data_IF_586476786320
#
_entry.id   IF_586476786320
#
_cell.length_a   1.000
_cell.length_b   1.000
_cell.length_c   1.000
_cell.angle_alpha   90.00
_cell.angle_beta   90.00
_cell.angle_gamma   90.00
#
_symmetry.space_group_name_H-M   'P 1'
#
loop_
_entity.id
_entity.type
_entity.pdbx_description
1 polymer ?
#
# COMPACT_ATOMS: atom_id res chain seq x y z
N UNK A 1 2.80 -12.57 70.64
CA UNK A 1 2.89 -12.27 69.07
C UNK A 1 1.10 -12.68 69.21
N UNK A 2 0.48 -11.56 68.88
CA UNK A 2 -0.56 -10.99 68.59
C UNK A 2 -0.39 -10.77 67.26
N UNK A 3 -1.34 -12.36 66.59
CA UNK A 3 -1.55 -12.58 65.11
C UNK A 3 -3.18 -11.56 64.98
N UNK A 4 -3.50 -10.81 64.51
CA UNK A 4 -4.67 -10.29 63.58
C UNK A 4 -4.93 -10.01 62.11
N UNK A 5 -5.49 -10.38 61.48
CA UNK A 5 -5.69 -10.44 60.11
C UNK A 5 -7.02 -9.30 59.68
N UNK A 6 -6.39 -8.59 58.66
CA UNK A 6 -7.16 -7.46 58.39
C UNK A 6 -7.33 -7.81 57.18
N UNK A 7 -8.71 -7.94 56.28
CA UNK A 7 -9.40 -7.76 55.28
C UNK A 7 -9.72 -6.32 54.55
N UNK A 8 -9.29 -5.87 53.46
CA UNK A 8 -9.21 -4.88 52.75
C UNK A 8 -10.39 -5.00 51.69
N UNK A 9 -11.49 -4.18 50.96
CA UNK A 9 -12.40 -4.60 49.97
C UNK A 9 -12.29 -3.28 49.33
N UNK A 10 -11.81 -2.44 50.16
CA UNK A 10 -11.21 -0.62 48.68
C UNK A 10 -10.57 -0.60 48.32
N UNK A 11 -9.56 0.28 47.12
CA UNK A 11 -8.68 0.95 46.81
C UNK A 11 -8.73 1.77 47.27
N UNK A 12 -6.69 2.34 47.98
CA UNK A 12 -6.51 3.72 47.91
C UNK A 12 -5.01 3.81 48.96
N UNK A 13 -4.82 4.57 49.48
CA UNK A 13 -3.84 4.99 50.22
C UNK A 13 -4.58 4.71 52.29
N UNK A 14 -3.73 3.85 52.66
CA UNK A 14 -4.29 3.45 54.10
C UNK A 14 -3.41 3.96 55.51
N UNK A 15 -4.10 4.49 56.18
CA UNK A 15 -3.04 5.03 57.20
C UNK A 15 -3.80 3.70 58.68
N UNK A 16 -2.96 2.48 58.80
CA UNK A 16 -3.12 1.86 59.86
C UNK A 16 -2.39 2.35 61.39
N UNK A 17 -3.38 2.30 62.09
CA UNK A 17 -2.85 3.00 63.15
C UNK A 17 -2.71 1.75 64.36
N UNK A 18 -2.16 1.43 64.92
CA UNK A 18 -2.14 -0.33 66.02
C UNK A 18 -2.27 0.77 67.54
N UNK A 19 -3.53 0.64 68.22
CA UNK A 19 -3.45 0.73 69.39
C UNK A 19 -3.44 -0.20 70.34
N UNK A 20 -2.65 -0.30 71.36
CA UNK A 20 -2.36 -1.57 72.37
C UNK A 20 -3.38 -1.26 74.05
N UNK A 21 -4.07 -1.76 73.82
CA UNK A 21 -4.77 -1.15 75.24
C UNK A 21 -4.69 -2.67 76.52
N UNK A 22 -3.51 -1.90 77.29
CA UNK A 22 -2.95 -2.57 78.42
C UNK A 22 -4.30 -2.15 79.45
N UNK A 23 -4.62 -3.41 79.98
CA UNK A 23 -5.59 -3.25 81.63
C UNK A 23 -4.32 -3.08 82.43
N UNK A 24 -3.45 -2.85 82.56
CA UNK A 24 -2.64 -2.58 83.38
C UNK A 24 -2.28 -0.92 83.71
N UNK A 25 -2.65 -0.44 85.13
CA UNK A 25 -2.41 1.15 84.53
C UNK A 25 -1.06 1.73 84.57
N UNK A 26 -0.28 1.02 83.63
CA UNK A 26 0.52 1.65 83.54
C UNK A 26 0.51 3.84 83.05
N UNK A 27 0.89 4.12 84.11
CA UNK A 27 1.46 5.60 83.95
C UNK A 27 1.46 6.94 82.71
N UNK A 28 1.75 5.77 82.30
CA UNK A 28 1.79 6.62 80.63
C UNK A 28 1.72 5.27 79.63
N UNK A 29 0.36 5.35 78.65
CA UNK A 29 0.16 4.38 77.74
C UNK A 29 1.24 4.68 76.44
N UNK A 30 1.69 3.52 76.02
CA UNK A 30 3.12 3.52 75.54
C UNK A 30 1.87 3.31 73.88
N UNK A 31 1.76 4.71 73.34
CA UNK A 31 1.31 5.17 71.83
C UNK A 31 2.71 4.50 71.38
N UNK A 32 2.43 3.20 70.33
CA UNK A 32 2.91 3.19 69.63
C UNK A 32 2.74 3.24 68.33
N UNK A 33 1.88 4.79 68.11
CA UNK A 33 1.63 5.12 66.90
C UNK A 33 2.80 5.05 65.64
N UNK A 34 2.80 3.87 65.34
CA UNK A 34 3.79 3.64 63.93
C UNK A 34 2.73 3.72 63.20
N UNK A 35 2.65 4.92 62.42
CA UNK A 35 1.84 4.69 60.87
C UNK A 35 2.18 3.97 59.95
N UNK A 36 1.65 3.20 60.04
CA UNK A 36 1.90 2.29 58.67
C UNK A 36 1.02 2.81 57.61
N UNK A 37 1.68 3.37 56.85
CA UNK A 37 0.96 3.66 55.32
C UNK A 37 1.18 2.38 54.22
N UNK A 38 0.09 2.07 54.20
CA UNK A 38 0.07 1.01 53.13
C UNK A 38 -1.06 0.96 52.07
N UNK A 39 -0.46 0.82 50.66
CA UNK A 39 -1.13 1.56 49.55
C UNK A 39 -1.98 -0.32 49.17
N UNK A 40 -3.16 -0.35 48.80
CA UNK A 40 -3.56 -1.53 48.37
C UNK A 40 -4.03 -1.44 47.01
N UNK A 41 -4.63 -2.12 46.47
CA UNK A 41 -4.72 -2.23 45.05
C UNK A 41 -5.39 -3.46 44.49
N UNK A 42 -6.73 -3.67 44.58
CA UNK A 42 -7.42 -5.00 43.96
C UNK A 42 -7.54 -5.22 43.13
N UNK A 43 -7.48 -4.45 41.81
CA UNK A 43 -7.55 -4.48 40.78
C UNK A 43 -6.55 -4.34 39.38
N UNK A 44 -6.39 -5.02 38.50
CA UNK A 44 -5.59 -5.14 37.19
C UNK A 44 -5.65 -3.65 36.89
N UNK A 45 -4.81 -2.35 36.57
CA UNK A 45 -5.01 -1.24 35.59
C UNK A 45 -6.13 -1.57 34.34
N UNK A 46 -6.82 -0.99 34.07
CA UNK A 46 -7.98 -1.40 32.64
C UNK A 46 -7.65 -0.18 31.55
N UNK A 47 -7.39 -0.46 30.52
CA UNK A 47 -7.35 0.69 29.33
C UNK A 47 -8.70 1.20 29.10
N UNK A 48 -9.13 2.06 29.71
CA UNK A 48 -10.72 2.79 29.29
C UNK A 48 -10.72 3.81 27.76
N UNK A 49 -9.78 3.88 27.28
CA UNK A 49 -9.54 4.95 26.42
C UNK A 49 -8.02 4.44 25.09
N UNK A 50 -7.99 4.06 24.34
CA UNK A 50 -7.10 4.03 23.54
C UNK A 50 -7.88 4.42 21.82
N UNK A 51 -7.52 5.93 21.81
CA UNK A 51 -8.16 6.21 20.21
C UNK A 51 -7.25 7.12 19.87
N UNK A 52 -7.64 6.79 18.17
CA UNK A 52 -6.19 7.25 17.50
C UNK A 52 -7.44 9.01 16.30
N UNK A 53 -7.20 9.78 16.37
CA UNK A 53 -7.87 10.37 16.06
C UNK A 53 -7.43 11.01 15.08
N UNK A 54 -7.59 11.32 13.64
CA UNK A 54 -7.22 11.35 12.73
C UNK A 54 -8.54 12.34 11.61
N UNK A 55 -7.85 12.98 10.61
CA UNK A 55 -8.68 13.83 9.64
C UNK A 55 -8.36 13.10 8.19
N UNK A 56 -9.39 12.81 7.58
CA UNK A 56 -9.13 12.59 6.32
C UNK A 56 -8.98 13.90 5.59
N UNK A 57 -8.52 13.31 4.08
CA UNK A 57 -8.08 14.33 3.07
C UNK A 57 -7.20 14.93 3.11
N UNK A 58 -7.17 16.52 2.51
CA UNK A 58 -5.36 17.10 2.46
C UNK A 58 -5.68 18.28 3.48
N UNK A 59 -5.13 17.49 4.30
CA UNK A 59 -4.59 17.95 5.80
C UNK A 59 -3.31 17.88 6.18
N UNK A 60 -2.88 18.48 7.34
CA UNK A 60 -1.48 17.77 8.16
C UNK A 60 -1.13 16.57 8.28
N UNK A 61 -0.29 15.82 8.05
CA UNK A 61 0.08 14.48 8.49
C UNK A 61 -0.02 14.15 10.17
N UNK A 62 -0.36 14.92 10.61
CA UNK A 62 -0.46 14.89 12.03
C UNK A 62 -1.90 14.37 12.58
N UNK A 63 -0.96 13.66 13.74
CA UNK A 63 -2.95 12.95 14.49
C UNK A 63 -2.36 13.22 16.05
N UNK A 64 -3.87 13.02 16.68
CA UNK A 64 -3.62 13.12 18.42
C UNK A 64 -3.96 11.73 18.84
N UNK A 65 -3.08 11.41 19.83
CA UNK A 65 -3.92 9.89 20.30
C UNK A 65 -4.19 10.67 21.92
N UNK A 66 -5.42 9.81 22.07
CA UNK A 66 -6.12 9.78 23.44
C UNK A 66 -6.27 8.33 24.62
N UNK A 67 -5.53 8.58 25.26
CA UNK A 67 -5.17 7.79 26.06
C UNK A 67 -5.55 7.92 27.60
N UNK A 68 -6.52 6.67 28.22
CA UNK A 68 -6.77 6.84 29.49
C UNK A 68 -6.88 5.44 30.19
N UNK A 69 -6.32 5.04 31.94
CA UNK A 69 -6.97 4.02 32.61
C UNK A 69 -7.67 4.51 33.46
N UNK A 70 -7.96 2.60 34.24
CA UNK A 70 -9.25 2.80 35.70
C UNK A 70 -8.23 3.78 36.62
N UNK A 71 -6.96 3.17 36.85
CA UNK A 71 -6.12 3.94 37.94
C UNK A 71 -5.78 5.19 37.31
N UNK A 72 -5.95 6.23 36.38
CA UNK A 72 -5.53 7.65 36.23
C UNK A 72 -6.76 8.31 35.63
N UNK A 73 -7.27 9.27 36.47
CA UNK A 73 -8.49 9.89 35.68
C UNK A 73 -7.76 10.85 34.57
N UNK A 74 -6.60 11.50 34.81
CA UNK A 74 -6.32 12.18 33.56
C UNK A 74 -6.17 11.66 32.32
N UNK A 75 -6.16 12.14 31.21
CA UNK A 75 -6.74 11.83 29.40
C UNK A 75 -5.09 12.28 29.22
N UNK A 76 -4.30 11.47 28.45
CA UNK A 76 -3.03 11.95 28.28
C UNK A 76 -3.38 12.17 26.19
N UNK A 77 -2.44 13.42 26.35
CA UNK A 77 -2.75 13.65 24.79
C UNK A 77 -1.47 14.03 24.53
N UNK A 78 -1.07 13.38 23.19
CA UNK A 78 -0.23 13.45 22.48
C UNK A 78 -0.37 13.59 20.84
N UNK A 79 0.38 14.34 20.30
CA UNK A 79 0.56 14.37 18.74
C UNK A 79 1.78 13.58 18.22
N UNK A 80 1.38 13.04 17.08
CA UNK A 80 1.92 11.94 16.34
C UNK A 80 2.35 12.46 14.75
N UNK A 81 3.48 12.11 14.27
CA UNK A 81 3.59 12.76 12.41
C UNK A 81 3.27 11.12 11.97
N UNK A 82 2.12 10.57 10.62
CA UNK A 82 2.06 9.66 10.33
C UNK A 82 3.29 9.51 9.99
N UNK A 83 3.72 7.98 9.46
CA UNK A 83 5.05 7.08 8.95
C UNK A 83 6.28 7.80 9.29
N UNK A 84 6.35 7.88 10.42
CA UNK A 84 7.45 7.82 11.56
C UNK A 84 7.70 6.53 11.84
N UNK A 85 9.31 6.07 11.86
CA UNK A 85 9.85 4.92 11.58
C UNK A 85 9.02 4.15 13.41
N UNK A 86 9.03 4.83 14.30
CA UNK A 86 8.67 4.40 15.82
C UNK A 86 8.48 5.48 16.77
N UNK A 87 7.74 6.27 17.01
CA UNK A 87 7.51 7.20 18.26
C UNK A 87 6.91 7.06 19.74
N UNK A 88 8.05 6.40 20.27
CA UNK A 88 7.95 6.48 21.24
C UNK A 88 7.32 7.48 22.57
N UNK A 89 6.43 7.76 23.01
CA UNK A 89 5.73 8.40 23.83
C UNK A 89 5.72 7.41 25.42
N UNK A 90 6.51 8.56 26.64
CA UNK A 90 6.34 7.81 27.48
C UNK A 90 5.90 8.46 28.51
N UNK A 91 5.23 8.40 29.44
CA UNK A 91 4.84 9.32 30.45
C UNK A 91 4.46 8.31 31.69
N UNK A 92 5.56 8.80 32.43
CA UNK A 92 5.50 8.06 33.79
C UNK A 92 4.76 9.24 34.83
N UNK A 93 3.56 8.47 34.96
CA UNK A 93 2.98 8.87 36.10
C UNK A 93 2.82 8.17 37.66
N UNK A 94 2.32 8.62 38.36
CA UNK A 94 2.12 7.95 39.90
C UNK A 94 1.39 6.39 39.67
N UNK A 95 2.19 5.34 39.19
CA UNK A 95 1.64 4.21 38.99
C UNK A 95 0.52 3.63 37.84
N UNK A 96 1.41 4.08 36.06
CA UNK A 96 0.88 4.18 35.07
C UNK A 96 2.35 4.49 34.56
N UNK A 97 2.37 3.32 33.33
CA UNK A 97 3.70 4.10 32.46
C UNK A 97 2.87 3.61 30.80
N UNK A 98 3.04 4.45 30.30
CA UNK A 98 2.19 4.52 28.85
C UNK A 98 3.22 4.43 27.85
N UNK A 99 2.94 3.30 26.62
CA UNK A 99 4.08 3.20 26.22
C UNK A 99 2.94 2.97 24.72
N UNK A 100 3.83 3.94 23.80
CA UNK A 100 3.33 3.32 22.33
C UNK A 100 4.31 3.47 21.34
N UNK A 101 3.93 2.71 20.10
CA UNK A 101 5.05 2.65 19.02
C UNK A 101 3.51 2.52 17.69
N UNK A 102 4.53 3.47 17.24
CA UNK A 102 3.50 3.50 15.74
C UNK A 102 4.18 3.07 14.34
N UNK A 103 4.21 1.26 14.34
CA UNK A 103 5.42 1.26 12.94
C UNK A 103 4.38 1.21 11.65
N UNK A 104 4.91 1.77 10.99
CA UNK A 104 4.71 1.72 9.36
C UNK A 104 5.55 0.53 8.96
N UNK A 105 4.36 -0.23 8.34
CA UNK A 105 4.53 -0.63 7.39
C UNK A 105 3.66 -1.38 6.33
N UNK A 106 3.93 -0.45 5.08
CA UNK A 106 2.64 -1.05 4.30
C UNK A 106 1.21 -0.40 4.48
N UNK A 107 1.21 1.16 4.86
CA UNK A 107 0.42 1.96 5.02
C UNK A 107 -0.59 1.70 6.52
N UNK A 108 -0.19 0.73 7.21
CA UNK A 108 -0.60 0.20 8.55
C UNK A 108 -0.21 1.28 9.66
N UNK A 109 -0.75 1.47 10.48
CA UNK A 109 -0.14 2.49 11.67
C UNK A 109 -1.06 1.42 12.99
N UNK A 110 0.07 0.27 13.64
CA UNK A 110 -0.11 -0.27 14.87
C UNK A 110 0.41 0.73 16.31
N UNK A 111 -1.43 1.17 16.51
CA UNK A 111 -1.12 1.89 17.94
C UNK A 111 -1.21 1.07 19.21
N UNK A 112 0.16 0.38 19.98
CA UNK A 112 -0.60 -0.25 21.23
C UNK A 112 -0.01 0.63 22.62
N UNK A 113 -0.94 0.46 23.33
CA UNK A 113 -1.28 1.44 24.39
C UNK A 113 -0.87 0.11 26.12
N UNK A 114 -0.22 1.07 26.89
CA UNK A 114 -0.19 0.12 27.79
C UNK A 114 -0.33 0.60 29.20
N UNK A 115 -1.09 0.20 30.05
CA UNK A 115 -1.04 0.67 31.42
C UNK A 115 -0.39 -0.32 32.88
N UNK A 116 0.43 0.42 33.38
CA UNK A 116 1.17 -0.64 34.39
C UNK A 116 1.15 0.08 35.76
N UNK A 117 0.27 -0.95 36.69
CA UNK A 117 0.69 -0.15 38.34
C UNK A 117 1.69 -1.01 39.15
N UNK A 118 1.80 -1.02 40.44
CA UNK A 118 2.80 -1.47 41.19
C UNK A 118 3.25 -2.94 41.09
N UNK A 119 2.62 -3.89 40.85
CA UNK A 119 2.16 -5.50 40.51
C UNK A 119 1.59 -5.99 39.28
N UNK A 120 0.86 -5.34 38.52
CA UNK A 120 0.51 -5.99 37.28
C UNK A 120 0.30 -4.44 35.84
N UNK A 121 -0.15 -5.18 34.77
CA UNK A 121 0.33 -4.53 33.19
C UNK A 121 -0.89 -5.17 32.32
N UNK A 122 -1.63 -3.88 32.07
CA UNK A 122 -2.97 -4.31 31.06
C UNK A 122 -2.33 -3.98 29.63
N UNK A 123 -2.43 -4.16 28.63
CA UNK A 123 -1.83 -4.22 27.09
C UNK A 123 -2.99 -3.65 26.11
N UNK A 124 -3.36 -2.96 25.71
CA UNK A 124 -3.91 -3.06 24.31
C UNK A 124 -3.35 -2.68 23.12
N UNK A 125 -3.79 -3.37 21.95
CA UNK A 125 -3.31 -2.94 20.73
C UNK A 125 -4.72 -2.83 19.87
N UNK A 126 -4.27 -1.89 18.80
CA UNK A 126 -5.72 -1.31 18.10
C UNK A 126 -4.50 -0.59 17.09
N UNK A 127 -5.24 -1.64 15.73
CA UNK A 127 -4.97 -1.69 14.72
C UNK A 127 -5.30 -0.23 13.64
N UNK A 128 -4.82 0.49 12.80
CA UNK A 128 -5.25 1.52 12.09
C UNK A 128 -4.95 1.73 10.70
N UNK A 129 -5.56 1.23 9.73
CA UNK A 129 -4.84 1.43 8.22
C UNK A 129 -5.14 3.04 7.92
N UNK A 130 -4.02 3.63 7.57
CA UNK A 130 -4.04 5.29 7.27
C UNK A 130 -3.04 5.05 6.59
N UNK A 131 -3.12 5.52 5.00
CA UNK A 131 -2.13 6.34 4.17
C UNK A 131 -1.73 7.63 4.45
N UNK A 132 -0.82 8.28 4.58
CA UNK A 132 -0.64 9.47 4.80
C UNK A 132 0.93 9.51 3.60
N UNK A 133 0.54 10.35 2.40
CA UNK A 133 0.81 10.77 1.06
C UNK A 133 1.61 11.93 1.05
N UNK A 134 2.71 12.49 0.17
CA UNK A 134 2.46 14.13 -0.36
C UNK A 134 2.65 13.66 -1.23
N UNK A 135 1.76 14.72 -2.24
CA UNK A 135 1.60 14.84 -3.62
C UNK A 135 2.30 16.21 -3.72
N UNK A 136 3.44 16.07 -4.80
CA UNK A 136 4.00 17.42 -5.63
C UNK A 136 3.80 17.49 -7.12
N UNK A 137 3.17 18.98 -7.41
CA UNK A 137 3.31 19.15 -8.66
C UNK A 137 4.85 19.39 -9.31
N UNK A 138 4.86 18.62 -10.06
CA UNK A 138 6.69 19.04 -10.43
C UNK A 138 6.25 19.56 -12.08
N UNK A 139 7.28 20.51 -12.48
CA UNK A 139 7.19 21.43 -13.66
C UNK A 139 7.67 20.48 -14.59
N UNK A 140 7.65 19.65 -15.41
CA UNK A 140 8.02 18.46 -16.58
C UNK A 140 8.75 18.71 -16.97
N UNK A 141 9.25 20.41 -17.72
CA UNK A 141 10.38 20.18 -18.35
C UNK A 141 11.53 20.79 -17.52
N UNK A 142 11.08 21.34 -16.07
CA UNK A 142 12.36 21.78 -15.39
C UNK A 142 12.76 20.47 -14.10
N UNK A 143 11.79 20.04 -14.31
CA UNK A 143 11.91 19.02 -13.16
C UNK A 143 12.30 19.84 -11.30
N UNK A 144 11.43 20.47 -11.71
CA UNK A 144 11.05 21.43 -9.93
C UNK A 144 10.05 21.39 -9.63
N UNK A 145 9.73 22.04 -8.53
CA UNK A 145 8.46 22.04 -7.90
C UNK A 145 7.88 23.11 -8.68
N UNK A 146 7.02 22.68 -9.23
CA UNK A 146 5.97 23.28 -10.01
C UNK A 146 5.04 24.95 -9.63
N UNK A 147 4.91 26.38 -9.99
CA UNK A 147 4.67 27.28 -9.48
C UNK A 147 3.23 27.40 -9.75
N UNK A 148 2.36 27.48 -8.83
CA UNK A 148 1.13 27.19 -9.22
C UNK A 148 0.68 28.87 -9.91
N UNK A 149 0.80 29.48 -9.69
CA UNK A 149 0.67 30.87 -10.36
C UNK A 149 0.75 31.08 -12.27
N UNK A 150 1.41 29.87 -12.73
CA UNK A 150 1.91 30.00 -13.83
C UNK A 150 0.65 29.30 -14.80
N UNK A 151 -0.52 28.92 -13.95
CA UNK A 151 -1.88 28.55 -14.70
C UNK A 151 -2.90 29.00 -14.01
N UNK A 152 -4.50 29.28 -14.64
CA UNK A 152 -5.32 29.37 -14.21
C UNK A 152 -6.00 28.67 -12.57
N UNK A 153 -5.92 27.44 -12.68
CA UNK A 153 -6.28 26.74 -11.64
C UNK A 153 -5.42 25.63 -11.53
N UNK A 154 -5.17 25.03 -10.18
CA UNK A 154 -4.35 23.49 -10.01
C UNK A 154 -5.04 23.30 -8.53
N UNK A 155 -6.13 21.85 -8.62
CA UNK A 155 -6.66 21.67 -7.86
C UNK A 155 -6.37 19.64 -7.84
N UNK A 156 -6.29 19.39 -6.54
CA UNK A 156 -6.48 17.66 -6.69
C UNK A 156 -7.72 17.57 -5.35
N UNK A 157 -8.22 16.26 -6.45
CA UNK A 157 -9.39 15.67 -5.66
C UNK A 157 -9.19 14.63 -5.08
N UNK A 158 -10.14 14.07 -4.47
CA UNK A 158 -10.40 12.57 -4.27
C UNK A 158 -11.59 12.44 -5.28
N UNK A 159 -11.27 11.26 -6.15
CA UNK A 159 -11.99 11.39 -6.81
C UNK A 159 -13.76 11.12 -7.01
N UNK A 160 -14.14 10.68 -5.64
CA UNK A 160 -15.48 10.97 -5.54
C UNK A 160 -16.02 12.11 -4.76
N UNK A 161 -14.95 13.25 -4.69
CA UNK A 161 -15.31 14.81 -4.19
C UNK A 161 -15.56 15.19 -3.13
N UNK A 162 -15.23 14.14 -2.39
CA UNK A 162 -15.49 14.17 -0.62
C UNK A 162 -14.82 15.54 -0.09
N UNK A 163 -13.41 15.48 -0.68
CA UNK A 163 -12.18 16.63 -0.24
C UNK A 163 -11.30 16.65 -1.32
N UNK A 164 -11.02 18.32 -1.20
CA UNK A 164 -10.21 18.78 -2.43
C UNK A 164 -9.38 19.94 -1.73
N UNK A 165 -8.10 20.39 -2.71
CA UNK A 165 -7.05 21.10 -1.85
C UNK A 165 -6.48 21.64 -3.33
N UNK A 166 -6.77 23.37 -3.03
CA UNK A 166 -6.81 23.87 -4.26
C UNK A 166 -5.16 24.61 -4.13
N UNK A 167 -3.78 24.19 -4.67
CA UNK A 167 -2.70 24.34 -4.86
C UNK A 167 -2.68 26.08 -5.48
N UNK A 168 -3.65 26.77 -5.80
CA UNK A 168 -3.05 28.40 -6.54
C UNK A 168 -3.64 29.12 -5.07
N UNK A 169 -4.60 28.80 -4.45
CA UNK A 169 -5.05 29.16 -3.30
C UNK A 169 -4.22 29.26 -2.07
N UNK A 170 -3.39 28.02 -1.97
CA UNK A 170 -2.51 27.77 -1.13
C UNK A 170 -0.94 28.38 -1.39
N UNK A 171 -0.86 28.46 -2.49
CA UNK A 171 0.63 29.06 -3.34
C UNK A 171 1.58 28.48 -3.09
N UNK A 172 1.16 27.03 -2.98
CA UNK A 172 2.41 26.08 -2.88
C UNK A 172 2.70 24.77 -4.01
N UNK A 173 3.49 24.10 -4.13
CA UNK A 173 3.73 23.17 -5.40
C UNK A 173 3.46 22.03 -4.86
N UNK A 174 3.18 21.43 -3.28
CA UNK A 174 2.64 20.31 -2.87
C UNK A 174 1.64 20.36 -1.69
N UNK A 175 1.47 19.13 -1.51
CA UNK A 175 -0.27 18.81 -0.31
C UNK A 175 0.46 17.25 0.17
N UNK A 176 0.25 17.90 1.41
CA UNK A 176 0.25 15.96 2.09
C UNK A 176 -1.46 15.87 2.20
N UNK A 177 -1.96 14.57 2.25
CA UNK A 177 -2.88 13.87 2.73
C UNK A 177 -2.92 12.55 2.88
N UNK A 178 -4.40 12.24 4.23
CA UNK A 178 -4.34 11.54 4.44
C UNK A 178 -5.20 10.56 4.46
N UNK A 179 -5.76 8.94 4.00
CA UNK A 179 -6.90 8.38 3.63
C UNK A 179 -6.54 6.72 4.34
N UNK A 180 -8.21 6.46 5.16
CA UNK A 180 -8.05 4.88 5.26
C UNK A 180 -8.05 4.10 4.77
N UNK A 181 -8.02 4.58 3.12
CA UNK A 181 -8.16 3.13 2.18
C UNK A 181 -6.83 3.83 0.80
N UNK A 182 -6.99 2.92 0.02
CA UNK A 182 -6.03 3.66 -1.26
C UNK A 182 -7.17 4.26 -2.35
N UNK A 183 -6.88 5.73 -1.85
CA UNK A 183 -7.68 6.11 -3.00
C UNK A 183 -7.32 6.77 -4.35
N UNK A 184 -8.56 7.58 -5.06
CA UNK A 184 -7.84 7.32 -6.27
C UNK A 184 -8.18 9.09 -6.05
N UNK A 185 -7.23 9.51 -6.54
CA UNK A 185 -6.88 11.29 -7.13
C UNK A 185 -6.85 11.55 -8.29
N UNK A 186 -8.12 12.67 -8.77
CA UNK A 186 -7.91 13.62 -9.50
C UNK A 186 -7.51 15.10 -9.47
N UNK A 187 -6.53 14.99 -10.60
CA UNK A 187 -5.62 16.65 -9.92
C UNK A 187 -6.31 16.82 -11.53
N UNK A 188 -6.50 18.46 -11.56
CA UNK A 188 -7.25 18.89 -12.17
C UNK A 188 -6.51 20.16 -12.82
N UNK A 189 -5.55 20.70 -13.62
CA UNK A 189 -5.22 21.63 -14.17
C UNK A 189 -5.40 22.60 -15.09
N UNK A 190 -6.21 24.01 -15.26
CA UNK A 190 -6.39 24.75 -15.60
C UNK A 190 -6.21 25.64 -16.30
N UNK A 191 -6.13 25.74 -17.78
CA UNK A 191 -5.51 27.03 -18.38
C UNK A 191 -6.05 27.74 -19.17
N UNK A 192 -5.62 29.02 -19.28
CA UNK A 192 -5.85 30.33 -19.77
C UNK A 192 -6.84 29.45 -20.89
N UNK A 193 -8.09 30.03 -21.32
CA UNK A 193 -8.81 29.66 -22.16
C UNK A 193 -9.75 28.57 -21.79
N UNK A 194 -9.70 27.97 -20.71
CA UNK A 194 -10.69 27.04 -20.11
C UNK A 194 -10.24 25.47 -20.32
N UNK A 195 -9.02 25.51 -20.78
CA UNK A 195 -8.65 23.77 -21.20
C UNK A 195 -8.54 23.62 -19.62
N UNK A 196 -9.04 22.11 -19.43
CA UNK A 196 -8.69 21.00 -18.22
C UNK A 196 -7.61 20.24 -18.86
N UNK A 197 -6.99 19.82 -17.87
CA UNK A 197 -6.04 18.89 -18.21
C UNK A 197 -6.06 17.96 -16.73
N UNK A 198 -6.79 16.49 -16.87
CA UNK A 198 -7.15 15.97 -16.06
C UNK A 198 -5.75 14.70 -15.88
N UNK A 199 -5.60 14.80 -14.34
CA UNK A 199 -4.24 13.48 -13.95
C UNK A 199 -5.27 12.45 -12.96
N UNK A 200 -5.55 11.60 -13.48
CA UNK A 200 -5.84 10.52 -12.74
C UNK A 200 -4.82 9.46 -11.74
N UNK A 201 -4.88 9.83 -10.34
CA UNK A 201 -3.60 8.56 -9.76
C UNK A 201 -4.28 7.57 -8.74
N UNK A 202 -4.48 6.52 -9.49
CA UNK A 202 -4.60 5.92 -8.31
C UNK A 202 -3.56 5.31 -7.15
N UNK A 203 -3.46 6.21 -5.81
CA UNK A 203 -2.55 6.10 -4.88
C UNK A 203 -2.00 4.87 -4.50
N UNK A 204 -2.39 3.37 -5.35
CA UNK A 204 -2.55 2.29 -4.48
C UNK A 204 -1.46 1.36 -5.48
N UNK A 205 -1.33 2.13 -6.43
CA UNK A 205 -0.56 1.98 -7.73
C UNK A 205 0.68 2.30 -7.46
N UNK A 206 0.94 3.37 -6.62
CA UNK A 206 2.27 3.78 -6.43
C UNK A 206 3.07 3.54 -4.70
N UNK A 207 4.13 3.08 -4.99
CA UNK A 207 4.69 2.47 -3.48
C UNK A 207 5.38 3.50 -2.51
N UNK A 208 5.85 4.53 -3.39
CA UNK A 208 6.55 5.70 -2.46
C UNK A 208 5.84 6.78 -2.21
N UNK A 209 6.33 7.20 -1.16
CA UNK A 209 5.80 8.50 -0.08
C UNK A 209 5.10 9.67 -0.86
N UNK A 210 6.26 10.36 -1.80
CA UNK A 210 5.99 11.17 -2.80
C UNK A 210 5.71 10.70 -3.60
N UNK A 211 3.90 11.49 -4.48
CA UNK A 211 3.49 10.97 -5.44
C UNK A 211 4.09 12.37 -6.28
N UNK A 212 4.43 12.03 -7.41
CA UNK A 212 5.09 12.98 -8.42
C UNK A 212 4.14 13.42 -9.61
N UNK A 213 3.51 14.57 -9.75
CA UNK A 213 2.47 14.72 -10.60
C UNK A 213 2.84 15.42 -11.70
N UNK A 214 3.04 15.58 -13.09
CA UNK A 214 3.70 16.07 -13.89
C UNK A 214 2.18 18.12 -14.21
N UNK A 215 2.78 18.58 -13.96
CA UNK A 215 2.42 19.99 -14.16
C UNK A 215 3.07 20.95 -15.43
N UNK A 216 2.20 21.60 -16.22
CA UNK A 216 2.85 22.16 -17.52
C UNK A 216 2.83 23.85 -17.32
N UNK A 217 3.64 24.77 -17.71
CA UNK A 217 3.05 26.14 -17.52
C UNK A 217 1.89 26.33 -18.79
N UNK A 218 1.36 27.72 -18.76
CA UNK A 218 0.58 28.34 -19.73
C UNK A 218 1.18 28.12 -20.75
N UNK A 219 0.67 27.70 -22.18
CA UNK A 219 1.05 27.97 -23.88
C UNK A 219 1.72 26.39 -24.20
N UNK A 220 1.78 25.54 -23.38
CA UNK A 220 2.42 24.63 -23.79
C UNK A 220 0.86 23.51 -24.14
N UNK A 221 1.94 22.85 -25.27
CA UNK A 221 0.27 22.13 -25.95
C UNK A 221 0.42 20.63 -25.80
N UNK A 222 -1.06 20.26 -25.03
CA UNK A 222 -0.80 18.68 -24.75
C UNK A 222 -1.64 17.74 -25.57
N UNK A 223 -0.83 16.37 -26.06
CA UNK A 223 -1.20 15.36 -26.93
C UNK A 223 -2.01 14.16 -25.86
N UNK A 224 -3.37 14.37 -26.27
CA UNK A 224 -4.13 12.83 -25.37
C UNK A 224 -3.46 11.49 -26.18
N UNK A 225 -3.42 11.03 -24.42
CA UNK A 225 -2.90 9.75 -25.14
C UNK A 225 -4.27 9.00 -24.74
N UNK A 226 -4.58 7.77 -25.60
CA UNK A 226 -5.44 6.91 -25.00
C UNK A 226 -5.42 5.56 -24.58
N UNK A 227 -4.89 5.15 -23.78
CA UNK A 227 -4.65 3.86 -23.40
C UNK A 227 -5.87 2.84 -22.90
N UNK A 228 -6.06 1.60 -23.47
CA UNK A 228 -6.90 1.17 -23.67
C UNK A 228 -6.58 -0.89 -23.11
N UNK A 229 -7.62 -1.25 -22.69
CA UNK A 229 -7.31 -2.53 -22.28
C UNK A 229 -8.97 -3.22 -22.97
N UNK A 230 -9.52 -4.43 -23.00
CA UNK A 230 -10.74 -5.53 -23.13
C UNK A 230 -10.53 -5.69 -21.86
N UNK A 231 -10.27 -5.31 -20.36
CA UNK A 231 -10.83 -5.19 -19.14
C UNK A 231 -9.78 -4.14 -18.07
N UNK A 232 -10.61 -4.35 -16.73
CA UNK A 232 -9.64 -3.05 -16.02
C UNK A 232 -7.99 -3.47 -15.39
N UNK A 233 -7.07 -2.89 -16.22
CA UNK A 233 -5.38 -3.25 -16.15
C UNK A 233 -4.71 -1.61 -15.43
N UNK A 234 -4.39 -2.20 -14.55
CA UNK A 234 -3.35 -0.82 -13.85
C UNK A 234 -2.04 -0.75 -15.40
N UNK A 235 -2.14 0.94 -15.43
CA UNK A 235 -1.55 1.56 -16.22
C UNK A 235 -0.58 2.81 -15.67
N UNK A 236 0.75 2.75 -15.55
CA UNK A 236 1.58 4.21 -15.62
C UNK A 236 2.15 4.83 -16.31
N UNK A 237 1.95 6.00 -16.71
CA UNK A 237 2.76 6.58 -17.81
C UNK A 237 3.07 7.95 -16.91
N UNK A 238 4.72 7.98 -16.95
CA UNK A 238 5.50 9.09 -16.58
C UNK A 238 6.64 9.61 -17.37
N UNK A 239 6.86 10.57 -17.29
CA UNK A 239 7.74 11.18 -17.98
C UNK A 239 9.21 10.72 -17.96
N UNK A 240 9.61 10.80 -18.66
CA UNK A 240 11.08 9.77 -18.72
C UNK A 240 12.10 10.97 -18.33
N UNK A 241 12.22 12.29 -18.35
CA UNK A 241 12.94 13.50 -17.70
C UNK A 241 12.57 13.74 -16.28
N UNK A 242 11.06 13.97 -16.03
CA UNK A 242 11.21 14.68 -14.75
C UNK A 242 10.83 13.31 -14.02
N UNK A 243 10.39 12.15 -14.51
CA UNK A 243 10.00 10.87 -13.32
C UNK A 243 8.20 11.77 -12.84
N UNK A 244 7.65 12.25 -13.38
CA UNK A 244 6.24 12.52 -12.80
C UNK A 244 5.14 11.83 -13.62
N UNK A 245 4.27 11.79 -12.94
CA UNK A 245 3.47 11.00 -13.84
C UNK A 245 2.08 11.65 -13.97
N UNK A 246 2.11 11.46 -15.40
CA UNK A 246 1.27 12.58 -16.32
C UNK A 246 -0.57 11.10 -16.12
N UNK A 247 -0.44 10.18 -16.16
CA UNK A 247 -1.53 8.68 -15.97
C UNK A 247 -1.01 7.51 -14.55
N UNK A 248 -1.62 7.41 -14.05
CA UNK A 248 -1.48 6.19 -12.71
C UNK A 248 -2.65 6.05 -12.15
N UNK A 249 -3.29 4.90 -12.91
CA UNK A 249 -4.71 4.41 -12.61
C UNK A 249 -4.99 3.49 -13.42
N UNK A 250 -6.26 2.59 -13.25
CA UNK A 250 -6.66 1.57 -14.06
C UNK A 250 -7.35 2.04 -15.12
N UNK A 251 -7.47 1.29 -16.10
CA UNK A 251 -8.46 1.04 -17.85
C UNK A 251 -9.92 0.73 -17.00
N UNK A 252 -10.70 2.17 -16.15
CA UNK A 252 -12.03 2.13 -15.89
C UNK A 252 -13.24 2.54 -17.03
N UNK A 253 -13.12 3.94 -17.98
CA UNK A 253 -13.47 4.50 -18.34
C UNK A 253 -14.41 3.77 -19.67
N UNK A 254 -15.64 3.41 -19.32
CA UNK A 254 -16.15 3.05 -20.89
C UNK A 254 -15.76 3.62 -22.17
N UNK A 255 -14.99 2.90 -23.37
CA UNK A 255 -14.59 3.78 -24.66
C UNK A 255 -14.86 2.48 -25.69
N UNK A 256 -15.89 2.54 -26.61
CA UNK A 256 -16.43 1.47 -27.14
C UNK A 256 -16.71 0.10 -26.91
N UNK A 257 -15.97 -0.93 -26.96
CA UNK A 257 -15.90 -2.31 -26.71
C UNK A 257 -14.80 -2.56 -25.21
N UNK A 258 -14.08 -1.27 -25.11
CA UNK A 258 -12.80 -1.29 -24.36
C UNK A 258 -13.49 -0.69 -22.88
N UNK A 259 -11.87 -0.78 -22.12
CA UNK A 259 -11.92 0.43 -21.13
C UNK A 259 -10.68 0.97 -21.61
N UNK A 260 -10.88 2.38 -20.84
CA UNK A 260 -9.99 3.52 -21.11
C UNK A 260 -9.17 4.35 -20.23
N UNK A 261 -8.27 4.56 -19.71
CA UNK A 261 -7.18 5.45 -19.20
C UNK A 261 -6.70 6.56 -20.42
N UNK A 262 -7.26 7.73 -19.60
CA UNK A 262 -6.68 8.92 -20.42
C UNK A 262 -6.16 9.50 -19.91
N UNK A 263 -4.35 9.70 -20.53
CA UNK A 263 -3.53 11.30 -19.98
C UNK A 263 -3.06 12.02 -21.16
N UNK A 264 -2.27 12.65 -20.61
CA UNK A 264 -2.10 14.11 -21.62
C UNK A 264 -0.27 14.31 -21.42
N UNK A 265 0.44 14.11 -22.48
CA UNK A 265 1.42 14.00 -22.77
C UNK A 265 2.12 15.43 -23.48
N UNK A 266 3.46 15.67 -23.15
CA UNK A 266 3.85 16.88 -24.19
C UNK A 266 5.60 16.73 -24.54
N UNK A 267 5.80 17.40 -25.52
CA UNK A 267 6.71 16.78 -26.70
C UNK A 267 8.03 16.48 -26.14
N UNK A 268 7.81 15.76 -25.19
CA UNK A 268 8.92 14.58 -24.66
C UNK A 268 8.85 13.01 -24.52
N UNK A 269 9.87 12.15 -24.07
CA UNK A 269 9.07 10.89 -24.28
C UNK A 269 9.05 10.26 -22.74
N UNK A 270 7.97 9.49 -23.29
CA UNK A 270 7.39 8.94 -21.65
C UNK A 270 7.60 7.36 -21.69
N UNK A 271 7.37 6.67 -19.98
CA UNK A 271 7.39 5.38 -20.34
C UNK A 271 5.61 4.91 -19.75
N UNK A 272 5.40 4.42 -20.63
CA UNK A 272 4.15 3.63 -19.93
C UNK A 272 4.66 1.76 -19.43
N UNK A 273 3.86 1.75 -18.25
CA UNK A 273 4.48 0.67 -17.13
C UNK A 273 3.06 0.15 -16.85
N UNK A 274 2.80 -1.23 -16.77
CA UNK A 274 2.00 -1.69 -15.78
C UNK A 274 2.68 -2.40 -14.30
N UNK A 275 1.77 -3.38 -13.75
CA UNK A 275 1.93 -3.82 -12.21
C UNK A 275 1.85 -5.47 -12.93
N UNK A 276 3.28 -6.39 -12.41
CA UNK A 276 2.88 -7.65 -12.70
C UNK A 276 3.75 -8.25 -11.23
N UNK A 277 2.90 -9.18 -10.38
CA UNK A 277 3.25 -9.47 -9.20
C UNK A 277 3.77 -8.35 -8.36
N UNK A 278 3.55 -6.91 -8.34
CA UNK A 278 3.22 -6.11 -7.40
C UNK A 278 4.59 -5.25 -7.63
N UNK A 279 5.06 -5.36 -9.41
CA UNK A 279 6.36 -4.77 -9.29
C UNK A 279 5.88 -3.92 -11.09
N UNK A 280 6.66 -2.61 -10.95
CA UNK A 280 6.48 -1.96 -12.19
C UNK A 280 7.31 -2.84 -13.36
N UNK A 281 6.51 -3.07 -14.18
CA UNK A 281 7.11 -3.40 -15.72
C UNK A 281 6.88 -2.53 -16.53
N UNK A 282 8.06 -2.12 -17.10
CA UNK A 282 7.90 -1.08 -18.55
C UNK A 282 7.53 -1.84 -19.59
N UNK A 283 6.59 -1.64 -19.97
CA UNK A 283 5.71 -2.07 -21.94
C UNK A 283 6.22 -1.15 -22.92
N UNK A 284 6.39 -0.21 -23.26
CA UNK A 284 6.80 0.97 -23.98
C UNK A 284 7.30 2.09 -23.91
N UNK A 285 7.96 2.77 -24.23
CA UNK A 285 8.45 4.25 -24.81
C UNK A 285 7.15 4.77 -25.72
N UNK A 286 6.49 5.80 -24.85
CA UNK A 286 5.71 6.51 -25.81
C UNK A 286 6.54 8.08 -26.30
N UNK A 287 6.23 8.22 -27.52
CA UNK A 287 6.23 9.85 -27.75
C UNK A 287 5.25 10.62 -27.45
N UNK A 288 5.41 11.69 -26.44
CA UNK A 288 4.83 12.54 -25.87
C UNK A 288 4.12 13.83 -27.12
N UNK A 289 5.15 13.60 -28.23
CA UNK A 289 4.86 15.20 -28.88
C UNK A 289 3.36 14.85 -29.84
N UNK A 290 2.61 13.82 -29.66
CA UNK A 290 1.53 13.40 -30.85
C UNK A 290 0.86 12.50 -30.34
N UNK A 291 -0.48 12.44 -30.29
CA UNK A 291 -1.46 11.73 -29.91
C UNK A 291 -1.13 10.29 -30.67
N UNK A 292 -1.75 9.74 -29.11
CA UNK A 292 -1.82 7.86 -30.22
C UNK A 292 -2.90 7.79 -28.69
N UNK A 293 -2.99 6.09 -29.75
CA UNK A 293 -4.58 5.33 -29.24
C UNK A 293 -3.25 3.63 -28.69
N UNK A 294 -3.49 3.43 -27.60
CA UNK A 294 -2.12 2.66 -26.87
C UNK A 294 -3.03 1.45 -26.34
N UNK A 295 -2.96 0.04 -27.07
CA UNK A 295 -3.73 -0.92 -26.65
C UNK A 295 -2.81 -2.17 -26.10
N UNK A 296 -2.91 -2.01 -24.42
CA UNK A 296 -2.33 -2.33 -23.15
C UNK A 296 -2.48 -4.31 -23.73
N UNK A 297 -2.87 -4.49 -23.98
CA UNK A 297 -2.93 -5.81 -24.20
C UNK A 297 -2.45 -6.53 -25.24
N UNK A 298 -2.41 -5.78 -26.23
CA UNK A 298 -1.29 -6.90 -26.91
C UNK A 298 0.01 -6.43 -26.66
N UNK A 299 0.18 -5.18 -26.14
CA UNK A 299 2.04 -4.77 -25.14
C UNK A 299 2.66 -5.72 -24.13
N UNK A 300 1.08 -6.23 -23.29
CA UNK A 300 1.29 -7.05 -22.17
C UNK A 300 1.64 -8.68 -23.03
N UNK A 301 1.08 -8.78 -24.51
CA UNK A 301 0.96 -9.96 -24.98
C UNK A 301 2.26 -10.10 -25.55
N UNK A 302 2.97 -9.48 -25.91
CA UNK A 302 4.71 -9.06 -26.48
C UNK A 302 5.15 -9.05 -25.45
N UNK A 303 5.58 -8.68 -24.10
CA UNK A 303 6.13 -8.71 -23.06
C UNK A 303 6.48 -9.84 -22.35
N UNK A 304 5.17 -10.94 -22.09
CA UNK A 304 4.83 -12.37 -21.96
C UNK A 304 5.76 -13.36 -23.00
N UNK A 305 6.83 -13.78 -22.13
CA UNK A 305 7.68 -15.18 -22.55
C UNK A 305 6.92 -16.78 -22.29
N UNK A 306 6.06 -16.58 -23.77
CA UNK A 306 5.67 -18.13 -23.80
C UNK A 306 6.74 -19.44 -23.73
N UNK A 307 6.68 -20.18 -23.19
CA UNK A 307 7.11 -20.94 -23.62
C UNK A 307 6.54 -22.25 -24.26
N UNK A 308 6.67 -22.68 -25.48
CA UNK A 308 6.24 -23.38 -26.59
C UNK A 308 7.03 -24.76 -26.31
N UNK A 309 6.47 -25.55 -25.11
CA UNK A 309 7.16 -26.97 -25.27
C UNK A 309 6.13 -27.96 -26.20
N UNK A 310 7.23 -28.31 -27.50
CA UNK A 310 6.58 -28.87 -28.37
C UNK A 310 8.22 -30.37 -27.81
N UNK A 311 7.11 -31.28 -26.80
CA UNK A 311 7.14 -32.03 -26.57
C UNK A 311 7.16 -33.33 -27.74
N UNK A 312 8.36 -34.19 -28.06
CA UNK A 312 8.88 -35.38 -28.98
C UNK A 312 7.79 -36.42 -28.88
N UNK A 313 7.24 -37.08 -29.80
CA UNK A 313 6.43 -38.37 -30.01
C UNK A 313 7.30 -39.35 -30.04
N UNK A 314 6.96 -40.73 -29.52
CA UNK A 314 7.13 -41.97 -29.70
C UNK A 314 7.61 -42.51 -31.17
N UNK A 315 8.50 -43.33 -31.78
CA UNK A 315 9.54 -44.15 -32.41
C UNK A 315 10.26 -45.20 -32.26
N UNK A 316 9.48 -46.37 -33.03
CA UNK A 316 10.18 -47.60 -32.54
C UNK A 316 10.48 -48.32 -33.90
N UNK A 317 11.40 -49.07 -34.32
CA UNK A 317 11.44 -50.03 -35.84
C UNK A 317 11.36 -51.03 -35.08
N UNK A 318 11.21 -52.13 -35.48
CA UNK A 318 11.14 -53.28 -35.61
C UNK A 318 11.57 -54.83 -36.89
N UNK A 319 12.75 -55.48 -36.87
CA UNK A 319 12.81 -56.47 -38.18
C UNK A 319 12.03 -56.93 -37.84
N UNK A 320 11.48 -57.36 -39.34
CA UNK A 320 10.52 -58.76 -39.26
C UNK A 320 11.30 -60.28 -39.63
N UNK A 321 11.05 -61.36 -39.13
CA UNK A 321 11.50 -62.73 -39.41
C UNK A 321 12.00 -62.41 -41.00
N UNK A 322 11.07 -62.00 -41.97
CA UNK A 322 11.68 -61.75 -43.50
C UNK A 322 12.39 -60.34 -43.48
N UNK A 323 13.35 -60.69 -44.20
CA UNK A 323 14.34 -59.77 -44.50
C UNK A 323 13.96 -58.32 -45.52
N UNK A 324 12.65 -58.43 -45.80
CA UNK A 324 12.15 -58.09 -46.92
C UNK A 324 11.39 -56.91 -46.02
N UNK A 325 10.94 -56.94 -45.27
CA UNK A 325 10.09 -56.44 -43.97
C UNK A 325 10.56 -55.67 -42.35
N UNK A 326 10.19 -54.23 -42.85
CA UNK A 326 10.73 -53.20 -41.43
C UNK A 326 9.47 -52.98 -41.23
N UNK A 327 9.21 -53.05 -40.00
CA UNK A 327 7.80 -52.48 -39.22
C UNK A 327 8.53 -51.23 -38.20
N UNK A 328 7.88 -49.92 -38.46
CA UNK A 328 7.79 -49.13 -37.66
C UNK A 328 6.65 -48.64 -37.18
N UNK A 329 6.52 -48.25 -35.71
CA UNK A 329 5.45 -48.05 -35.09
C UNK A 329 5.87 -46.58 -34.36
N UNK A 330 4.58 -45.83 -34.71
CA UNK A 330 4.65 -44.36 -34.15
C UNK A 330 3.51 -44.53 -33.03
N UNK A 331 3.77 -43.78 -31.91
CA UNK A 331 2.83 -43.18 -30.82
C UNK A 331 2.89 -41.87 -31.05
N UNK A 332 1.80 -40.81 -31.42
CA UNK A 332 0.86 -39.91 -30.75
C UNK A 332 0.94 -40.11 -29.37
N UNK A 333 2.06 -39.01 -28.37
CA UNK A 333 2.09 -39.56 -26.96
C UNK A 333 0.98 -38.44 -26.23
N UNK A 334 0.69 -37.21 -27.05
CA UNK A 334 -0.06 -36.92 -26.52
C UNK A 334 -1.50 -35.98 -27.49
N UNK A 335 -1.52 -36.80 -28.13
CA UNK A 335 -2.73 -37.08 -28.55
C UNK A 335 -2.81 -35.61 -29.38
N UNK A 336 -2.07 -34.98 -30.00
CA UNK A 336 -1.43 -33.28 -30.61
C UNK A 336 -1.21 -33.48 -32.46
N UNK A 337 -1.32 -34.67 -32.39
CA UNK A 337 -1.32 -34.66 -34.03
C UNK A 337 -2.20 -35.27 -34.59
N UNK A 338 -2.85 -34.66 -35.62
CA UNK A 338 -3.95 -34.96 -36.46
C UNK A 338 -3.35 -35.97 -37.94
N UNK A 339 -2.03 -36.23 -37.89
CA UNK A 339 -1.84 -36.67 -39.31
C UNK A 339 -0.61 -37.44 -39.41
N UNK A 340 -0.11 -37.83 -40.24
CA UNK A 340 1.67 -38.40 -40.14
C UNK A 340 2.06 -38.68 -41.18
N UNK A 341 3.14 -38.51 -41.97
CA UNK A 341 3.65 -38.80 -42.93
C UNK A 341 5.06 -39.21 -42.32
N UNK A 342 5.24 -40.11 -43.18
CA UNK A 342 6.70 -41.04 -43.19
C UNK A 342 7.40 -40.97 -44.45
N UNK A 343 8.65 -40.64 -44.62
CA UNK A 343 9.58 -40.61 -45.63
C UNK A 343 10.53 -41.04 -45.19
N UNK A 344 11.29 -42.20 -45.86
CA UNK A 344 12.49 -43.32 -45.92
C UNK A 344 13.15 -42.26 -46.99
N UNK A 345 14.47 -42.12 -46.42
CA UNK A 345 15.69 -41.94 -47.72
C UNK A 345 16.43 -42.72 -47.47
N UNK A 346 17.50 -43.28 -49.01
CA UNK A 346 18.80 -43.61 -48.69
C UNK A 346 19.59 -42.65 -48.39
N UNK A 347 20.31 -42.95 -47.07
CA UNK A 347 21.47 -42.01 -46.44
C UNK A 347 22.63 -41.79 -47.24
N UNK A 348 23.21 -42.56 -48.25
CA UNK A 348 24.26 -42.02 -48.97
C UNK A 348 23.69 -41.43 -50.31
N UNK A 349 22.50 -41.23 -50.65
CA UNK A 349 22.30 -41.00 -51.59
C UNK A 349 20.96 -39.80 -51.60
N UNK A 350 20.43 -39.23 -50.60
CA UNK A 350 19.41 -38.86 -50.22
C UNK A 350 18.27 -38.85 -51.13
N UNK A 351 18.24 -40.23 -51.62
CA UNK A 351 17.07 -40.87 -52.85
C UNK A 351 15.78 -41.31 -51.89
N UNK A 352 14.83 -40.41 -51.87
CA UNK A 352 13.08 -40.50 -51.59
C UNK A 352 12.65 -42.46 -51.74
N UNK A 353 12.89 -43.19 -50.69
CA UNK A 353 12.66 -45.06 -51.14
C UNK A 353 11.17 -44.86 -51.04
N UNK A 354 10.37 -44.37 -50.00
CA UNK A 354 9.12 -44.37 -49.58
C UNK A 354 8.51 -43.13 -49.31
N UNK A 355 7.29 -42.80 -49.49
CA UNK A 355 6.79 -41.76 -48.68
C UNK A 355 5.06 -42.16 -48.18
N UNK A 356 4.84 -41.87 -47.35
CA UNK A 356 3.31 -42.70 -47.45
C UNK A 356 2.66 -41.70 -46.14
N UNK A 357 1.30 -41.33 -46.35
CA UNK A 357 0.34 -40.64 -45.29
C UNK A 357 -0.74 -41.25 -44.52
N UNK A 358 -0.42 -43.17 -45.62
CA UNK A 358 -1.52 -43.64 -44.97
C UNK A 358 -0.74 -44.77 -44.09
N UNK A 359 -1.32 -45.16 -42.45
CA UNK A 359 -0.75 -46.39 -42.20
C UNK A 359 -2.18 -46.59 -41.62
N UNK A 360 -2.43 -48.12 -41.27
CA UNK A 360 -3.24 -49.05 -41.11
C UNK A 360 -3.01 -49.51 -39.70
#
# INVERSE_FOLDING_TARGET
IITTSYNHTEEGDFNLSIEFNTTETVSNPIHLSNLVNFSFDLYAPEITLLSFNYTEGFESINATVNFTCTDFTEQITYNITFNTDSLYFDNITQGTKISNVTTYRNGNNTLTGACLDFWNTTTQTNIYTLIAKTLWLIDEKDNTGFDPTNITGARAYYDDNRTFFDFKDAGVSNASFVSSADEKLRIELTYTGGVIITRWVDIGLITGENIRVCANKEGVTHYEQLIIAATSKPAILTSVFSDCIVAADYTRFAYQDSLLLKGYTTETLYYLKTIVDGSEVILASVDGSLESYINLDQLDFLSTAFTLNILGDGLAFEASDDPHELRIYYRNVNEDNTALNLDITRLDTDTLVLSTSTFT
#
